data_IF_078986703515
#
_entry.id   IF_078986703515
#
_cell.length_a   1.000
_cell.length_b   1.000
_cell.length_c   1.000
_cell.angle_alpha   90.00
_cell.angle_beta   90.00
_cell.angle_gamma   90.00
#
_symmetry.space_group_name_H-M   'P 1'
#
loop_
_entity.id
_entity.type
_entity.pdbx_description
1 polymer ?
#
# COMPACT_ATOMS: atom_id res chain seq x y z
N UNK A 1 -21.23 14.94 15.55
CA UNK A 1 -20.12 15.22 15.94
C UNK A 1 -18.94 14.02 14.89
N UNK A 2 -18.38 14.70 13.84
CA UNK A 2 -17.82 13.44 13.11
C UNK A 2 -16.45 13.34 13.39
N UNK A 3 -16.05 12.83 14.40
CA UNK A 3 -14.42 12.40 14.32
C UNK A 3 -13.77 11.04 13.84
N UNK A 4 -13.23 12.06 12.46
CA UNK A 4 -12.41 11.02 12.03
C UNK A 4 -11.21 11.64 11.32
N UNK A 5 -10.11 12.05 12.12
CA UNK A 5 -8.66 12.05 11.53
C UNK A 5 -7.64 12.08 12.27
N UNK A 6 -7.71 10.00 12.42
CA UNK A 6 -6.38 9.36 12.95
C UNK A 6 -5.75 10.00 11.91
N UNK A 7 -4.80 10.88 12.32
CA UNK A 7 -3.68 10.68 11.10
C UNK A 7 -2.20 9.22 12.11
N UNK A 8 -2.47 8.51 11.95
CA UNK A 8 -1.67 7.56 12.19
C UNK A 8 -0.51 7.86 12.27
N UNK A 9 0.07 8.17 13.29
CA UNK A 9 1.40 8.92 13.84
C UNK A 9 2.47 7.77 13.46
N UNK A 10 2.43 6.54 13.06
CA UNK A 10 3.18 4.83 12.71
C UNK A 10 4.14 5.28 11.16
N UNK A 11 5.37 4.76 11.45
CA UNK A 11 6.07 4.42 10.45
C UNK A 11 6.15 3.10 10.13
N UNK A 12 5.20 2.63 8.73
CA UNK A 12 5.35 1.42 8.43
C UNK A 12 5.54 0.88 6.85
N UNK A 13 6.14 0.29 6.53
CA UNK A 13 6.05 -0.64 5.20
C UNK A 13 4.84 -1.75 4.74
N UNK A 14 3.63 -1.78 3.99
CA UNK A 14 3.21 -2.70 3.57
C UNK A 14 3.40 -3.00 1.99
N UNK A 15 3.82 -4.32 2.07
CA UNK A 15 4.19 -4.91 0.96
C UNK A 15 3.43 -5.54 0.10
N UNK A 16 3.43 -5.29 -1.04
CA UNK A 16 2.20 -5.95 -2.13
C UNK A 16 2.66 -6.86 -3.01
N UNK A 17 1.86 -8.02 -2.88
CA UNK A 17 2.19 -9.17 -3.47
C UNK A 17 1.41 -9.48 -5.07
N UNK A 18 1.65 -10.51 -5.38
CA UNK A 18 0.21 -11.08 -6.07
C UNK A 18 -0.06 -12.64 -5.57
N UNK A 19 -0.78 -13.33 -6.40
CA UNK A 19 -1.73 -14.46 -5.59
C UNK A 19 -0.58 -15.30 -5.71
N UNK A 20 0.24 -15.57 -6.03
CA UNK A 20 1.50 -15.96 -6.23
C UNK A 20 2.62 -16.31 -5.73
N UNK A 21 2.90 -14.99 -4.57
CA UNK A 21 3.62 -14.43 -3.88
C UNK A 21 4.85 -14.06 -4.32
N UNK A 22 4.63 -12.80 -5.68
CA UNK A 22 5.50 -12.78 -6.65
C UNK A 22 5.57 -11.00 -6.28
N UNK A 23 6.69 -10.25 -5.14
CA UNK A 23 6.83 -9.09 -5.40
C UNK A 23 5.86 -7.87 -6.69
N UNK A 24 5.32 -7.32 -6.02
CA UNK A 24 3.98 -6.55 -7.07
C UNK A 24 4.62 -4.92 -6.83
N UNK A 25 5.09 -4.53 -5.66
CA UNK A 25 5.36 -3.12 -4.85
C UNK A 25 5.26 -3.20 -3.41
N UNK A 26 5.68 -2.03 -3.21
CA UNK A 26 5.25 -1.74 -1.28
C UNK A 26 4.79 -0.52 -1.31
N UNK A 27 3.72 -0.44 -0.35
CA UNK A 27 3.59 1.20 0.29
C UNK A 27 4.11 1.67 1.39
N UNK A 28 4.71 2.21 1.99
CA UNK A 28 5.71 2.87 2.86
C UNK A 28 5.47 4.30 3.32
N UNK A 29 5.53 4.74 4.56
CA UNK A 29 5.90 5.59 5.12
C UNK A 29 7.00 5.97 6.05
N UNK A 30 7.97 6.77 5.47
CA UNK A 30 9.30 6.53 6.59
C UNK A 30 8.95 7.53 7.66
N UNK A 31 8.00 8.16 7.39
CA UNK A 31 8.17 9.52 9.11
C UNK A 31 6.75 9.73 8.90
N UNK A 32 6.25 9.61 10.49
CA UNK A 32 4.89 10.58 10.73
C UNK A 32 4.11 11.56 9.82
N UNK A 33 5.34 12.70 9.66
CA UNK A 33 5.04 13.74 8.81
C UNK A 33 5.09 13.48 6.94
N UNK A 34 5.78 12.22 7.25
CA UNK A 34 5.74 12.53 5.63
C UNK A 34 4.17 11.80 4.75
N UNK A 35 3.67 12.16 3.96
CA UNK A 35 3.05 11.74 3.04
C UNK A 35 3.30 10.07 2.38
N UNK A 36 2.51 9.05 2.48
CA UNK A 36 2.53 7.84 2.03
C UNK A 36 2.93 7.33 0.75
N UNK A 37 4.15 6.74 0.55
CA UNK A 37 4.87 6.82 -0.76
C UNK A 37 4.41 4.94 -1.49
N UNK A 38 3.91 5.29 -2.77
CA UNK A 38 4.37 3.94 -3.32
C UNK A 38 5.48 3.19 -3.73
N UNK A 39 6.31 2.42 -3.68
CA UNK A 39 7.15 2.01 -4.03
C UNK A 39 6.79 1.09 -5.40
N UNK A 40 6.62 1.18 -6.09
CA UNK A 40 6.30 -0.03 -7.57
C UNK A 40 7.74 -0.91 -7.69
N UNK A 41 8.73 -0.77 -6.74
CA UNK A 41 10.39 -1.38 -7.09
C UNK A 41 11.10 -0.75 -8.19
N UNK A 42 12.12 -0.64 -7.50
CA UNK A 42 13.48 -0.48 -8.47
C UNK A 42 13.87 -0.41 -10.14
N UNK A 43 12.78 -1.87 -10.37
CA UNK A 43 12.58 -1.98 -11.85
C UNK A 43 11.34 -1.37 -12.64
N UNK A 44 10.36 -0.87 -12.04
CA UNK A 44 9.00 -0.66 -12.40
C UNK A 44 9.12 1.54 -12.90
N UNK A 45 9.39 1.71 -11.57
CA UNK A 45 9.84 3.05 -11.73
C UNK A 45 10.14 3.93 -10.52
N UNK A 46 10.56 5.37 -10.55
CA UNK A 46 10.44 6.13 -9.18
C UNK A 46 9.29 6.12 -8.65
N UNK A 47 9.82 5.84 -7.11
CA UNK A 47 8.71 6.11 -6.26
C UNK A 47 8.23 7.28 -6.03
N UNK A 48 6.13 6.68 -6.25
CA UNK A 48 5.37 7.52 -6.43
C UNK A 48 4.29 8.03 -5.65
N UNK A 49 4.04 8.89 -5.10
CA UNK A 49 2.48 9.48 -3.88
C UNK A 49 2.31 8.60 -3.78
N UNK A 50 1.36 7.72 -3.23
CA UNK A 50 0.28 7.38 -2.85
C UNK A 50 -0.91 7.84 -2.93
N UNK A 51 -1.63 7.35 -4.43
CA UNK A 51 -3.12 7.83 -4.38
C UNK A 51 -3.98 7.76 -3.10
N UNK A 52 -4.77 8.79 -2.49
CA UNK A 52 -5.69 8.64 -2.07
C UNK A 52 -7.40 7.66 -2.55
N UNK A 53 -8.47 7.57 -1.54
CA UNK A 53 -9.25 6.85 -2.15
C UNK A 53 -10.46 7.66 -2.85
N UNK A 54 -10.23 8.92 -2.74
CA UNK A 54 -10.77 10.02 -3.10
C UNK A 54 -10.38 10.21 -4.65
N UNK A 55 -8.96 10.23 -4.63
CA UNK A 55 -8.11 9.96 -6.27
C UNK A 55 -8.48 8.99 -6.86
N UNK A 56 -8.26 8.02 -6.27
CA UNK A 56 -8.36 6.58 -7.26
C UNK A 56 -8.66 5.63 -5.76
N UNK A 57 -10.17 5.20 -6.71
CA UNK A 57 -11.12 4.02 -5.90
C UNK A 57 -10.25 2.50 -5.86
N UNK A 58 -9.84 2.48 -7.28
CA UNK A 58 -9.10 1.07 -7.14
C UNK A 58 -7.69 1.37 -7.44
N UNK A 59 -7.02 0.56 -6.85
CA UNK A 59 -5.24 0.36 -7.23
C UNK A 59 -4.93 -0.99 -7.92
N UNK A 60 -4.61 -0.08 -9.22
CA UNK A 60 -4.29 -1.27 -10.09
C UNK A 60 -2.66 -1.10 -10.66
N UNK A 61 -2.02 -2.51 -10.47
CA UNK A 61 -0.44 -2.96 -10.70
C UNK A 61 -0.40 -4.03 -11.74
N UNK A 62 0.85 -4.05 -12.10
CA UNK A 62 1.17 -5.23 -13.19
C UNK A 62 2.03 -6.13 -12.44
N UNK A 63 1.61 -7.40 -12.03
CA UNK A 63 2.80 -8.32 -12.04
C UNK A 63 3.70 -8.75 -12.63
N UNK A 64 4.84 -8.93 -12.84
CA UNK A 64 5.87 -8.59 -13.82
C UNK A 64 6.48 -10.09 -14.02
N UNK A 65 6.25 -11.16 -13.14
CA UNK A 65 6.40 -12.36 -13.11
C UNK A 65 5.32 -13.21 -13.51
N UNK A 66 4.08 -12.66 -13.60
CA UNK A 66 2.86 -13.36 -14.10
C UNK A 66 2.56 -12.79 -15.17
N UNK A 67 2.83 -11.60 -15.51
CA UNK A 67 2.86 -10.58 -16.44
C UNK A 67 0.61 -10.30 -16.59
N UNK A 68 0.21 -10.01 -15.67
CA UNK A 68 -0.94 -9.94 -15.54
C UNK A 68 -1.38 -8.92 -14.40
N UNK A 69 -2.20 -8.22 -14.90
CA UNK A 69 -2.74 -6.85 -13.88
C UNK A 69 -3.22 -7.34 -12.12
N UNK A 70 -2.97 -6.92 -11.34
CA UNK A 70 -3.06 -7.33 -9.95
C UNK A 70 -3.87 -6.01 -9.48
N UNK A 71 -4.92 -6.13 -8.32
CA UNK A 71 -5.30 -4.84 -7.74
C UNK A 71 -6.02 -5.15 -6.73
N UNK A 72 -6.52 -4.03 -6.31
CA UNK A 72 -7.68 -4.01 -4.96
C UNK A 72 -7.71 -2.58 -4.59
N UNK A 73 -9.36 -2.67 -3.61
CA UNK A 73 -9.53 -1.26 -3.55
C UNK A 73 -8.81 -0.60 -2.99
N UNK A 74 -7.81 0.82 -2.98
CA UNK A 74 -7.32 1.69 -2.46
C UNK A 74 -7.80 1.79 -0.76
N UNK A 75 -9.13 2.34 -0.45
CA UNK A 75 -9.78 1.66 0.91
C UNK A 75 -9.25 0.98 1.61
N UNK A 76 -9.71 -0.25 1.01
CA UNK A 76 -8.71 -1.93 1.52
C UNK A 76 -7.14 -1.71 1.99
N UNK A 77 -6.51 -1.44 1.03
CA UNK A 77 -5.10 -0.84 1.33
C UNK A 77 -4.72 0.15 1.99
N UNK A 78 -5.76 1.09 2.42
CA UNK A 78 -5.52 2.24 3.28
C UNK A 78 -5.88 1.54 4.59
N UNK A 79 -7.00 0.72 5.00
CA UNK A 79 -7.62 0.26 6.59
C UNK A 79 -6.06 -0.36 6.41
N UNK A 80 -5.76 -1.63 5.44
CA UNK A 80 -4.17 -2.40 6.01
C UNK A 80 -3.23 -2.06 6.33
N UNK A 81 -2.95 -0.79 5.30
CA UNK A 81 -1.98 -0.05 5.52
C UNK A 81 -2.22 0.98 7.50
N UNK A 82 -3.34 1.24 7.79
CA UNK A 82 -4.27 2.12 9.15
C UNK A 82 -3.61 0.92 10.44
N UNK A 83 -3.87 -0.16 10.21
CA UNK A 83 -4.23 -1.05 10.78
C UNK A 83 -2.67 -1.56 11.42
N UNK A 84 -1.65 -1.66 9.96
CA UNK A 84 -0.39 -1.74 10.29
C UNK A 84 0.37 -0.71 11.46
N UNK A 85 0.17 0.36 10.64
CA UNK A 85 0.83 1.88 11.58
C UNK A 85 -0.33 2.01 13.20
N UNK A 86 -1.43 1.54 13.23
CA UNK A 86 -1.54 1.36 14.81
C UNK A 86 -1.33 -0.27 15.63
N UNK A 87 -0.62 -0.83 14.92
CA UNK A 87 0.24 -2.11 15.28
C UNK A 87 1.55 -1.67 16.05
N UNK A 88 1.37 -1.86 17.49
CA UNK A 88 3.25 -1.56 17.74
C UNK A 88 4.42 -2.06 18.13
N UNK A 89 3.58 -3.58 17.13
CA UNK A 89 4.43 -4.81 17.13
C UNK A 89 5.15 -4.97 16.01
N UNK A 90 4.72 -4.89 14.86
CA UNK A 90 4.67 -4.68 13.21
C UNK A 90 4.64 -3.84 12.49
N UNK A 91 6.29 -3.56 12.04
CA UNK A 91 6.62 -2.15 11.51
C UNK A 91 6.37 -2.55 9.71
N UNK A 92 6.24 -3.46 9.42
CA UNK A 92 6.27 -4.69 7.93
C UNK A 92 4.92 -5.57 7.48
N UNK A 93 4.31 -5.13 7.23
CA UNK A 93 2.79 -6.46 6.63
C UNK A 93 3.23 -6.78 5.07
N UNK A 94 2.81 -7.86 4.92
CA UNK A 94 2.77 -8.28 3.47
C UNK A 94 0.84 -8.65 3.01
N UNK A 95 0.22 -7.94 1.92
CA UNK A 95 -0.81 -8.30 1.90
C UNK A 95 -0.58 -8.57 0.28
N UNK A 96 -1.71 -10.06 0.05
CA UNK A 96 -1.76 -10.31 -1.56
C UNK A 96 -2.89 -9.90 -2.05
N UNK A 97 -2.35 -8.84 -3.07
CA UNK A 97 -3.38 -8.34 -4.11
C UNK A 97 -3.86 -9.28 -5.30
N UNK A 98 -5.47 -9.45 -5.36
CA UNK A 98 -5.89 -10.10 -5.92
C UNK A 98 -5.96 -9.68 -7.46
N UNK A 99 -5.86 -11.33 -8.45
CA UNK A 99 -5.96 -10.25 -10.16
C UNK A 99 -7.04 -9.65 -10.70
N UNK A 100 -7.12 -8.49 -11.39
CA UNK A 100 -7.86 -7.63 -11.82
C UNK A 100 -8.51 -8.62 -13.29
#
# INVERSE_FOLDING_TARGET
>A
MTGFSGFSEGIGTLKLECPQAHPVGRILRESAHQSVQYDPGAAVGPRRFWPNDDEQAQFATRCRFCDRPVGDATATLQTKFTDLLADASETYRTTTLPYL
#
